data_IF_268760470915
#
_entry.id   IF_268760470915
#
_cell.length_a   1.000
_cell.length_b   1.000
_cell.length_c   1.000
_cell.angle_alpha   90.00
_cell.angle_beta   90.00
_cell.angle_gamma   90.00
#
_symmetry.space_group_name_H-M   'P 1'
#
loop_
_entity.id
_entity.type
_entity.pdbx_description
1 polymer ?
#
# COMPACT_ATOMS: atom_id res chain seq x y z
N UNK A 1 -11.60 -4.62 5.19
CA UNK A 1 -10.85 -5.71 5.41
C UNK A 1 -10.06 -4.65 3.69
N UNK A 2 -8.56 -4.80 4.02
CA UNK A 2 -7.67 -4.17 3.35
C UNK A 2 -7.45 -4.61 1.84
N UNK A 3 -7.03 -3.91 0.64
CA UNK A 3 -6.30 -4.20 -0.22
C UNK A 3 -4.80 -4.58 -0.51
N UNK A 4 -4.00 -5.32 -0.58
CA UNK A 4 -2.55 -5.18 -1.27
C UNK A 4 -2.38 -6.12 -2.33
N UNK A 5 -0.92 -5.47 -3.06
CA UNK A 5 -0.33 -6.09 -3.88
C UNK A 5 1.08 -6.31 -4.24
N UNK A 6 2.08 -7.23 -4.15
CA UNK A 6 2.84 -7.07 -4.39
C UNK A 6 3.48 -7.31 -5.78
N UNK A 7 5.04 -7.08 -5.98
CA UNK A 7 5.59 -7.34 -7.12
C UNK A 7 6.96 -7.58 -6.97
N UNK A 8 7.42 -8.28 -8.23
CA UNK A 8 8.49 -8.98 -7.86
C UNK A 8 8.75 -9.20 -9.69
N UNK A 9 10.00 -8.11 -9.82
CA UNK A 9 10.41 -8.65 -11.36
C UNK A 9 11.44 -7.64 -12.03
N UNK A 10 11.17 -6.93 -13.12
CA UNK A 10 12.00 -6.07 -13.78
C UNK A 10 11.97 -4.48 -13.54
N UNK A 11 12.96 -3.95 -13.29
CA UNK A 11 12.88 -2.65 -12.80
C UNK A 11 11.36 -1.78 -13.61
N UNK A 12 10.68 -1.71 -12.13
CA UNK A 12 9.24 -1.00 -13.01
C UNK A 12 8.84 0.37 -11.83
N UNK A 13 8.03 1.54 -12.73
CA UNK A 13 8.05 2.46 -11.48
C UNK A 13 6.58 1.99 -10.50
N UNK A 14 7.17 2.86 -9.53
CA UNK A 14 5.26 2.16 -8.19
C UNK A 14 4.31 2.77 -9.40
N UNK A 15 4.30 3.80 -9.98
CA UNK A 15 2.77 4.34 -10.51
C UNK A 15 2.99 3.02 -11.57
N UNK A 16 3.48 2.63 -12.66
CA UNK A 16 3.30 1.50 -13.09
C UNK A 16 2.28 0.51 -12.64
N UNK A 17 2.51 -0.05 -11.28
CA UNK A 17 2.24 -0.92 -10.66
C UNK A 17 0.84 -0.78 -9.48
N UNK A 18 1.20 0.41 -8.97
CA UNK A 18 0.60 0.80 -8.11
C UNK A 18 -0.86 1.67 -8.45
N UNK A 19 -0.25 2.63 -9.19
CA UNK A 19 -1.63 3.69 -9.67
C UNK A 19 -2.33 3.38 -11.00
N UNK A 20 -1.51 3.09 -11.88
CA UNK A 20 -2.42 2.98 -13.47
C UNK A 20 -3.18 1.62 -14.11
N UNK A 21 -2.90 0.65 -13.21
CA UNK A 21 -3.15 -0.50 -13.88
C UNK A 21 -5.04 -0.50 -13.44
N UNK A 22 -5.40 -0.68 -14.67
CA UNK A 22 -6.94 -0.67 -14.53
C UNK A 22 -7.79 -1.47 -13.56
N UNK A 23 -8.34 -1.19 -12.11
CA UNK A 23 -9.00 -2.00 -11.53
C UNK A 23 -7.72 -2.24 -10.59
N UNK A 24 -6.47 -1.67 -10.69
CA UNK A 24 -5.25 -1.50 -9.65
C UNK A 24 -5.57 -1.30 -8.08
N UNK A 25 -4.78 -1.39 -7.59
CA UNK A 25 -4.61 -0.86 -5.88
C UNK A 25 -4.63 0.15 -5.67
N UNK A 26 -4.81 1.46 -6.45
CA UNK A 26 -5.77 2.94 -6.73
C UNK A 26 -6.95 2.60 -7.09
N UNK A 27 -7.48 2.08 -7.89
CA UNK A 27 -8.41 1.74 -7.78
C UNK A 27 -9.49 1.04 -6.72
N UNK A 28 -8.85 0.43 -6.35
CA UNK A 28 -9.21 -0.61 -5.78
C UNK A 28 -9.83 0.17 -4.41
N UNK A 29 -9.02 1.25 -4.03
CA UNK A 29 -9.24 2.39 -2.93
C UNK A 29 -10.86 2.72 -2.90
N UNK A 30 -11.24 2.90 -3.88
CA UNK A 30 -12.76 3.27 -3.75
C UNK A 30 -13.88 2.66 -4.09
N UNK A 31 -13.06 1.34 -5.47
CA UNK A 31 -13.94 0.98 -5.74
C UNK A 31 -13.54 -0.78 -6.05
N UNK A 32 -13.37 -1.55 -4.88
CA UNK A 32 -12.95 -3.13 -5.04
C UNK A 32 -13.93 -3.86 -5.55
N UNK A 33 -13.82 -4.01 -6.63
CA UNK A 33 -14.80 -5.25 -6.99
C UNK A 33 -14.48 -6.56 -6.54
N UNK A 34 -13.93 -7.15 -5.49
CA UNK A 34 -14.04 -8.51 -4.75
C UNK A 34 -13.91 -8.32 -3.32
N UNK A 35 -14.17 -7.13 -2.59
CA UNK A 35 -14.09 -7.28 -1.24
C UNK A 35 -15.53 -7.44 -1.03
N UNK A 36 -15.53 -8.40 -0.17
CA UNK A 36 -17.01 -8.77 0.63
C UNK A 36 -16.83 -8.25 2.26
N UNK A 37 -15.81 -7.71 2.52
CA UNK A 37 -15.79 -6.47 4.47
C UNK A 37 -15.61 -5.40 4.35
N UNK A 38 -16.05 -3.71 4.19
CA UNK A 38 -15.85 -2.37 4.32
C UNK A 38 -16.12 -2.62 2.77
N UNK A 39 -16.71 -1.01 2.67
CA UNK A 39 -16.97 -0.30 1.23
C UNK A 39 -15.99 -0.14 0.49
N UNK A 40 -14.91 1.10 0.94
CA UNK A 40 -13.83 1.21 0.67
C UNK A 40 -12.56 1.60 1.16
N UNK A 41 -11.71 1.32 0.93
CA UNK A 41 -10.09 1.57 1.62
C UNK A 41 -9.10 3.17 1.86
N UNK A 42 -9.97 3.62 2.26
CA UNK A 42 -9.86 5.21 2.42
C UNK A 42 -9.07 5.61 3.88
N UNK A 43 -8.90 4.53 4.39
CA UNK A 43 -8.62 4.62 6.18
C UNK A 43 -6.82 4.99 6.19
N UNK A 44 -6.29 5.14 5.28
CA UNK A 44 -4.55 5.30 4.77
C UNK A 44 -3.94 4.58 3.59
N UNK A 45 -2.95 4.24 3.35
CA UNK A 45 -2.32 3.72 2.47
C UNK A 45 -0.50 3.58 2.68
N UNK A 46 -0.06 2.42 2.03
CA UNK A 46 1.25 2.41 2.16
C UNK A 46 1.93 1.32 1.29
N UNK A 47 3.21 2.17 0.55
CA UNK A 47 3.86 1.57 0.03
C UNK A 47 5.29 1.10 0.47
N UNK A 48 5.95 -0.41 0.56
CA UNK A 48 7.09 -0.25 0.65
C UNK A 48 8.07 -0.98 -0.42
N UNK A 49 9.37 -0.51 -0.86
CA UNK A 49 9.88 -0.82 -2.01
C UNK A 49 11.80 -1.15 -1.23
N UNK A 50 11.89 -2.21 -2.39
CA UNK A 50 13.74 -2.35 -2.07
C UNK A 50 14.59 -1.15 -3.07
N UNK A 51 15.07 -0.65 -2.45
CA UNK A 51 15.67 0.35 -3.15
C UNK A 51 17.19 -0.17 -3.60
N UNK A 52 18.20 -0.35 -4.82
CA UNK A 52 19.39 -0.96 -5.21
C UNK A 52 20.33 -0.21 -4.01
N UNK A 53 20.84 -1.50 -3.60
CA UNK A 53 22.31 -0.87 -2.76
C UNK A 53 21.65 -0.98 -1.55
N UNK A 54 20.25 -1.24 -0.87
CA UNK A 54 19.87 -0.51 0.72
C UNK A 54 19.73 -1.74 0.65
N UNK A 55 20.12 -2.63 2.28
CA UNK A 55 19.58 -3.50 3.09
C UNK A 55 17.82 -3.97 3.60
N UNK A 56 17.47 -2.33 3.43
CA UNK A 56 15.96 -2.59 3.92
C UNK A 56 15.73 -1.88 3.25
N UNK A 57 13.85 -2.46 3.30
CA UNK A 57 13.23 -1.57 2.37
C UNK A 57 12.28 -0.09 3.08
N UNK A 58 12.27 0.85 1.79
CA UNK A 58 12.29 2.20 1.98
C UNK A 58 10.33 2.08 2.11
N UNK A 59 9.99 3.04 3.04
CA UNK A 59 8.02 3.02 3.08
C UNK A 59 7.65 4.09 3.19
N UNK A 60 6.72 4.43 2.20
CA UNK A 60 5.74 5.31 2.56
C UNK A 60 4.33 5.27 2.94
N UNK A 61 3.60 5.84 4.15
CA UNK A 61 2.78 5.32 4.63
C UNK A 61 2.03 6.71 4.82
N UNK A 62 0.62 6.79 5.00
CA UNK A 62 -0.22 8.02 5.28
C UNK A 62 -1.63 7.76 5.78
N UNK A 63 -2.16 8.15 6.82
CA UNK A 63 -3.34 7.98 7.16
C UNK A 63 -4.07 8.83 6.77
N UNK A 64 -4.06 8.88 4.79
CA UNK A 64 -5.32 9.59 4.02
C UNK A 64 -5.30 8.70 2.67
N UNK A 65 -6.55 8.75 2.19
CA UNK A 65 -6.74 8.03 1.18
C UNK A 65 -5.95 7.78 0.23
N UNK A 66 -5.31 6.98 -0.96
CA UNK A 66 -4.40 7.56 -1.69
C UNK A 66 -4.78 8.50 -2.57
N UNK A 67 -5.81 8.61 -2.93
CA UNK A 67 -6.21 9.62 -4.28
C UNK A 67 -5.97 11.27 -3.57
N UNK A 68 -5.73 11.10 -2.18
CA UNK A 68 -5.69 12.65 -1.61
C UNK A 68 -4.08 12.81 -1.14
N UNK A 69 -3.28 12.37 -1.96
CA UNK A 69 -1.93 12.47 -1.40
C UNK A 69 -1.47 13.16 -3.13
N UNK A 70 -0.64 14.21 -3.07
CA UNK A 70 -0.26 15.17 -4.55
C UNK A 70 1.13 14.40 -4.25
N UNK A 71 1.65 14.38 -3.32
CA UNK A 71 3.34 13.85 -2.82
C UNK A 71 2.94 12.54 -3.28
N UNK A 72 2.59 12.04 -2.78
CA UNK A 72 2.98 10.03 -3.30
C UNK A 72 2.79 10.20 -4.60
N UNK A 73 2.02 10.67 -5.62
CA UNK A 73 1.85 11.16 -7.22
C UNK A 73 3.45 11.22 -7.69
N UNK A 74 4.28 11.93 -7.22
CA UNK A 74 5.45 12.81 -7.52
C UNK A 74 6.48 11.36 -7.60
N UNK A 75 6.32 10.74 -5.59
CA UNK A 75 6.96 9.96 -5.79
C UNK A 75 7.08 8.35 -6.52
N UNK A 76 5.85 8.31 -6.88
CA UNK A 76 5.85 7.47 -7.47
C UNK A 76 5.94 7.27 -8.76
N UNK A 77 5.85 8.04 -9.83
CA UNK A 77 6.32 8.76 -10.55
C UNK A 77 8.26 8.72 -11.22
N UNK A 78 8.91 8.82 -10.05
CA UNK A 78 10.08 8.93 -10.06
C UNK A 78 11.06 7.74 -9.53
N UNK A 79 10.24 7.26 -8.76
CA UNK A 79 10.58 5.42 -7.91
C UNK A 79 10.60 4.56 -8.76
N UNK A 80 12.00 3.46 -9.22
CA UNK A 80 11.94 2.55 -9.57
C UNK A 80 12.26 1.31 -8.52
N UNK A 81 11.49 0.12 -8.71
CA UNK A 81 12.42 -0.82 -7.77
C UNK A 81 12.09 -2.48 -8.79
N UNK A 82 12.51 -3.27 -7.91
CA UNK A 82 12.36 -4.64 -8.45
C UNK A 82 11.43 -5.50 -7.66
N UNK A 83 10.99 -5.03 -6.44
CA UNK A 83 10.59 -5.53 -5.52
C UNK A 83 9.21 -4.68 -5.02
N UNK A 84 8.19 -4.68 -4.66
CA UNK A 84 7.09 -4.05 -3.27
C UNK A 84 6.41 -4.53 -2.99
N UNK A 85 6.10 -3.87 -1.87
CA UNK A 85 4.68 -4.33 -1.12
C UNK A 85 3.54 -3.24 -0.98
N UNK A 86 2.61 -3.41 -1.17
CA UNK A 86 1.37 -2.11 -0.87
C UNK A 86 0.41 -2.52 -0.70
N UNK A 87 -0.33 -1.74 0.06
CA UNK A 87 -1.83 -1.31 0.61
C UNK A 87 -2.32 -0.06 0.97
N UNK A 88 -4.14 -0.51 0.86
CA UNK A 88 -4.87 0.48 1.07
C UNK A 88 -5.73 0.08 2.07
N UNK A 89 -5.73 0.73 2.88
CA UNK A 89 -6.72 0.53 4.41
C UNK A 89 -7.95 0.88 4.44
N UNK A 90 -8.68 -0.24 4.61
CA UNK A 90 -10.18 0.06 5.48
C UNK A 90 -10.14 -0.38 7.17
N UNK A 91 -10.14 0.41 8.02
CA UNK A 91 -9.92 0.42 9.41
C UNK A 91 -11.17 -0.65 9.43
N UNK A 92 -10.93 -0.85 10.47
CA UNK A 92 -11.55 -2.12 11.76
C UNK A 92 -12.39 -0.89 12.70
N UNK A 93 -13.84 -0.88 13.11
CA UNK A 93 -14.14 -0.07 14.28
C UNK A 93 -13.27 0.00 15.60
N UNK A 94 -12.60 1.40 15.96
CA UNK A 94 -12.01 1.26 17.11
C UNK A 94 -10.79 1.04 17.08
N UNK A 95 -9.99 0.41 15.69
CA UNK A 95 -8.88 0.48 15.33
C UNK A 95 -8.38 2.14 15.49
N UNK A 96 -6.82 1.99 15.41
CA UNK A 96 -5.53 3.15 15.26
C UNK A 96 -5.99 4.06 14.03
N UNK A 97 -6.03 5.13 13.73
CA UNK A 97 -6.34 6.12 13.07
C UNK A 97 -4.72 6.77 11.97
N UNK A 98 -3.72 6.21 13.23
CA UNK A 98 -2.37 6.69 12.41
C UNK A 98 -1.52 6.21 11.13
N UNK A 99 -0.60 6.97 10.85
CA UNK A 99 -0.54 6.05 9.66
C UNK A 99 1.03 5.24 9.59
N UNK A 100 1.00 4.60 11.17
CA UNK A 100 1.39 3.58 11.74
C UNK A 100 0.93 2.02 11.72
N UNK A 101 0.07 2.38 11.82
CA UNK A 101 -1.40 1.13 11.60
C UNK A 101 -1.75 1.40 9.90
N UNK A 102 -1.17 1.66 9.10
CA UNK A 102 -1.49 1.83 7.44
C UNK A 102 0.07 0.39 6.98
N UNK A 103 -0.40 -0.34 6.35
CA UNK A 103 0.57 -1.49 6.26
C UNK A 103 1.29 -0.95 4.89
N UNK A 104 2.90 -1.71 4.36
CA UNK A 104 3.32 -2.41 5.12
C UNK A 104 3.98 -1.87 6.19
N UNK A 105 4.15 -2.99 7.36
CA UNK A 105 4.95 -3.69 8.16
C UNK A 105 6.20 -4.12 7.93
N UNK A 106 7.04 -4.06 8.76
CA UNK A 106 8.55 -4.49 8.61
C UNK A 106 8.83 -4.74 10.00
N UNK A 107 10.30 -5.86 9.97
CA UNK A 107 11.19 -6.22 10.67
C UNK A 107 12.26 -6.78 9.52
N UNK A 108 13.38 -5.96 10.08
CA UNK A 108 14.49 -5.75 9.05
C UNK A 108 14.49 -6.18 7.22
N UNK A 109 14.61 -6.61 6.92
CA UNK A 109 14.47 -6.88 5.23
C UNK A 109 13.46 -6.76 4.87
N UNK A 110 12.38 -7.72 6.07
CA UNK A 110 11.23 -8.20 5.08
C UNK A 110 9.44 -6.85 5.12
N UNK A 111 9.04 -7.28 4.19
CA UNK A 111 7.47 -6.09 4.28
C UNK A 111 6.61 -7.18 4.82
N UNK A 112 5.81 -6.61 5.25
CA UNK A 112 4.23 -7.49 5.33
C UNK A 112 2.91 -6.80 5.62
N UNK A 113 2.08 -7.17 5.20
CA UNK A 113 1.16 -6.58 4.44
C UNK A 113 -0.05 -7.75 5.13
N UNK A 114 -1.18 -7.38 6.45
CA UNK A 114 -2.29 -8.25 6.80
C UNK A 114 -3.71 -7.64 6.23
N UNK A 115 -4.51 -8.84 5.72
CA UNK A 115 -5.58 -8.05 5.25
C UNK A 115 -6.71 -9.02 5.90
N UNK A 116 -7.50 -8.39 6.79
CA UNK A 116 -8.09 -9.06 7.92
C UNK A 116 -8.43 -8.51 9.07
N UNK A 117 -8.84 -9.13 9.83
CA UNK A 117 -8.96 -9.00 11.38
C UNK A 117 -8.30 -10.33 12.07
N UNK A 118 -7.90 -10.03 13.87
CA UNK A 118 -7.48 -11.13 14.73
C UNK A 118 -8.47 -10.41 15.88
N UNK A 119 -9.08 -11.76 16.02
CA UNK A 119 -9.08 -11.45 17.26
C UNK A 119 -7.94 -11.74 19.11
N UNK A 120 -8.62 -10.91 19.90
CA UNK A 120 -7.30 -11.11 21.06
C UNK A 120 -8.14 -12.71 21.40
#
# INVERSE_FOLDING_TARGET
MCRHLAYLGEPVSLRQIVVEPAHGLYEQSWRPRAQRHGTVNADGFGVGWYADGDPHPARYRRAIPIWADPSFADVARVTRTRALLAAVRSATPGGSQAADAAAPYTEGPRLFSHNGRLDA
#
